data_IF_022472833321
#
_entry.id   IF_022472833321
#
_cell.length_a   1.000
_cell.length_b   1.000
_cell.length_c   1.000
_cell.angle_alpha   90.00
_cell.angle_beta   90.00
_cell.angle_gamma   90.00
#
_symmetry.space_group_name_H-M   'P 1'
#
loop_
_entity.id
_entity.type
_entity.pdbx_description
1 polymer ?
#
# COMPACT_ATOMS: atom_id res chain seq x y z
N UNK A 1 -36.34 -15.24 10.94
CA UNK A 1 -37.03 -14.66 11.47
C UNK A 1 -37.12 -14.17 12.36
N UNK A 2 -38.02 -13.33 12.64
CA UNK A 2 -38.05 -12.47 14.30
C UNK A 2 -39.53 -13.18 15.03
N UNK A 3 -38.95 -13.45 16.21
CA UNK A 3 -39.72 -14.22 16.78
C UNK A 3 -41.20 -14.12 17.30
N UNK A 4 -42.60 -14.45 16.60
CA UNK A 4 -43.56 -13.84 16.53
C UNK A 4 -44.01 -13.56 15.60
N UNK A 5 -43.06 -12.83 14.31
CA UNK A 5 -43.06 -12.31 13.21
C UNK A 5 -42.57 -12.91 11.92
N UNK A 6 -43.30 -13.45 11.28
CA UNK A 6 -42.77 -14.54 10.40
C UNK A 6 -42.45 -14.07 8.82
N UNK A 7 -43.06 -12.97 8.64
CA UNK A 7 -42.84 -11.87 8.10
C UNK A 7 -41.63 -11.06 7.90
N UNK A 8 -41.17 -11.17 8.86
CA UNK A 8 -39.85 -10.17 9.71
C UNK A 8 -38.49 -10.99 9.63
N UNK A 9 -37.79 -10.50 8.51
CA UNK A 9 -36.43 -11.56 8.61
C UNK A 9 -35.46 -10.48 8.09
N UNK A 10 -34.02 -11.05 8.52
CA UNK A 10 -33.20 -10.61 8.15
C UNK A 10 -32.28 -11.57 7.41
N UNK A 11 -31.76 -11.02 6.37
CA UNK A 11 -31.16 -11.76 5.23
C UNK A 11 -29.60 -11.20 5.50
N UNK A 12 -28.61 -11.63 5.87
CA UNK A 12 -26.91 -11.25 5.25
C UNK A 12 -26.47 -11.78 3.79
N UNK A 13 -26.02 -11.44 3.45
CA UNK A 13 -25.66 -11.30 1.70
C UNK A 13 -24.09 -11.27 1.37
N UNK A 14 -23.62 -11.56 0.91
CA UNK A 14 -22.26 -11.14 0.55
C UNK A 14 -22.11 -10.67 -1.21
N UNK A 15 -21.92 -9.74 -1.50
CA UNK A 15 -21.88 -9.40 -2.52
C UNK A 15 -20.62 -8.87 -3.19
N UNK A 16 -20.22 -9.59 -4.53
CA UNK A 16 -19.00 -8.33 -4.99
C UNK A 16 -18.88 -7.90 -6.36
N UNK A 17 -18.04 -7.49 -6.90
CA UNK A 17 -17.85 -6.35 -7.72
C UNK A 17 -18.33 -7.58 -9.83
N UNK A 18 -17.64 -8.57 -9.25
CA UNK A 18 -18.09 -9.81 -9.99
C UNK A 18 -19.72 -10.72 -10.39
N UNK A 19 -19.95 -10.07 -8.83
CA UNK A 19 -21.29 -10.76 -9.06
C UNK A 19 -22.51 -9.50 -8.22
N UNK A 20 -22.93 -8.76 -8.65
CA UNK A 20 -23.31 -7.44 -8.00
C UNK A 20 -24.76 -8.02 -7.39
N UNK A 21 -25.20 -8.52 -8.14
CA UNK A 21 -26.99 -8.86 -8.42
C UNK A 21 -27.27 -10.06 -7.62
N UNK A 22 -26.31 -10.26 -6.80
CA UNK A 22 -26.53 -10.96 -5.14
C UNK A 22 -27.97 -10.15 -4.43
N UNK A 23 -27.97 -9.01 -4.36
CA UNK A 23 -28.85 -8.31 -3.81
C UNK A 23 -30.10 -8.07 -4.50
N UNK A 24 -30.18 -8.52 -5.83
CA UNK A 24 -31.94 -8.28 -6.21
C UNK A 24 -32.55 -9.22 -5.85
N UNK A 25 -34.11 -8.62 -6.00
CA UNK A 25 -35.29 -9.21 -5.41
C UNK A 25 -35.50 -9.54 -4.48
N UNK A 26 -35.03 -8.46 -3.57
CA UNK A 26 -35.58 -7.94 -2.04
C UNK A 26 -36.71 -6.80 -2.38
N UNK A 27 -37.75 -7.28 -1.77
CA UNK A 27 -39.17 -6.28 -2.20
C UNK A 27 -39.73 -6.50 -0.54
N UNK A 28 -39.93 -5.36 -0.01
CA UNK A 28 -40.77 -5.29 1.05
C UNK A 28 -41.36 -3.91 1.36
N UNK A 29 -42.28 -3.70 1.99
CA UNK A 29 -42.96 -2.42 2.33
C UNK A 29 -42.28 -1.90 3.37
N UNK A 30 -41.39 -2.28 4.32
CA UNK A 30 -40.73 -2.12 5.50
C UNK A 30 -39.14 -2.55 4.90
N UNK A 31 -38.09 -1.64 4.70
CA UNK A 31 -37.07 -2.75 4.28
C UNK A 31 -35.79 -1.77 4.68
N UNK A 32 -34.86 -2.69 5.04
CA UNK A 32 -33.61 -1.77 6.28
C UNK A 32 -32.37 -2.46 5.04
N UNK A 33 -31.74 -1.79 3.89
CA UNK A 33 -30.60 -1.83 3.60
C UNK A 33 -29.57 -1.54 4.74
N UNK A 34 -28.33 -2.52 5.33
CA UNK A 34 -27.49 -2.31 6.15
C UNK A 34 -26.16 -3.31 5.57
N UNK A 35 -25.02 -2.10 5.41
CA UNK A 35 -23.86 -1.83 4.85
C UNK A 35 -22.84 -1.93 5.72
N UNK A 36 -22.40 -3.30 6.18
CA UNK A 36 -21.37 -3.10 7.26
C UNK A 36 -19.79 -2.88 6.27
N UNK A 37 -18.60 -2.26 6.95
CA UNK A 37 -17.76 -1.92 6.02
C UNK A 37 -18.06 -1.09 4.70
N UNK A 38 -18.85 -0.60 4.78
CA UNK A 38 -19.01 0.34 3.22
C UNK A 38 -18.34 1.12 2.61
N UNK A 39 -16.89 1.39 2.87
CA UNK A 39 -15.92 1.84 2.40
C UNK A 39 -15.28 0.77 1.54
N UNK A 40 -15.42 -0.28 2.17
CA UNK A 40 -14.86 -1.52 0.90
C UNK A 40 -16.23 -2.29 0.05
N UNK A 41 -16.78 -1.38 0.31
CA UNK A 41 -17.95 -2.01 -1.00
C UNK A 41 -17.89 -0.92 -2.26
N UNK A 42 -17.95 -1.93 -3.07
CA UNK A 42 -17.75 -1.49 -4.65
C UNK A 42 -18.71 -0.72 -4.84
N UNK A 43 -18.89 0.52 -5.73
CA UNK A 43 -20.14 1.32 -6.15
C UNK A 43 -21.53 0.32 -6.73
N UNK A 44 -20.99 -0.43 -7.90
CA UNK A 44 -21.57 -1.53 -8.18
C UNK A 44 -22.51 -2.00 -7.50
N UNK A 45 -22.04 -2.66 -6.86
CA UNK A 45 -23.08 -3.17 -5.10
C UNK A 45 -24.07 -2.38 -5.26
N UNK A 46 -23.72 -0.68 -4.36
CA UNK A 46 -24.98 0.14 -3.82
C UNK A 46 -25.68 0.48 -5.41
N UNK A 47 -24.96 0.39 -6.44
CA UNK A 47 -26.35 0.97 -7.47
C UNK A 47 -27.91 -0.56 -7.55
N UNK A 48 -26.85 -1.70 -7.53
CA UNK A 48 -28.24 -2.32 -7.71
C UNK A 48 -28.44 -2.65 -6.34
N UNK A 49 -28.48 -2.27 -4.93
CA UNK A 49 -28.84 -1.78 -4.10
C UNK A 49 -30.02 -0.95 -4.30
N UNK A 50 -29.67 0.08 -4.50
CA UNK A 50 -30.88 1.39 -4.88
C UNK A 50 -32.03 0.88 -5.61
N UNK A 51 -31.77 0.44 -6.71
CA UNK A 51 -32.73 -0.69 -6.89
C UNK A 51 -34.00 -1.18 -6.46
N UNK A 52 -33.58 -1.93 -5.25
CA UNK A 52 -34.29 -2.66 -4.41
C UNK A 52 -35.18 -1.38 -3.20
N UNK A 53 -34.29 -0.03 -3.52
CA UNK A 53 -35.07 0.64 -2.09
C UNK A 53 -35.83 1.74 -2.72
N UNK A 54 -36.31 1.41 -4.12
CA UNK A 54 -37.92 2.04 -4.54
C UNK A 54 -39.05 2.30 -3.96
N UNK A 55 -39.20 1.62 -2.85
CA UNK A 55 -40.46 1.23 -2.06
C UNK A 55 -40.36 2.70 -0.82
N UNK A 56 -41.48 3.58 -0.85
CA UNK A 56 -41.57 4.34 0.20
C UNK A 56 -41.01 3.62 1.92
N UNK A 57 -40.33 4.38 2.09
CA UNK A 57 -39.67 3.95 3.39
C UNK A 57 -39.08 3.30 4.06
N UNK A 58 -37.84 2.59 2.55
CA UNK A 58 -37.16 1.80 2.52
C UNK A 58 -35.76 2.73 3.22
N UNK A 59 -35.05 1.86 3.83
CA UNK A 59 -33.91 3.20 4.70
C UNK A 59 -32.65 2.16 4.43
N UNK A 60 -31.50 2.86 4.01
CA UNK A 60 -30.20 2.52 3.95
C UNK A 60 -29.49 2.78 5.30
N UNK A 61 -28.54 1.85 5.90
CA UNK A 61 -27.25 2.47 7.08
C UNK A 61 -26.22 1.75 6.45
N UNK A 62 -25.33 2.75 6.44
CA UNK A 62 -23.73 2.31 6.29
C UNK A 62 -23.13 2.60 7.52
N UNK A 63 -22.26 1.54 7.68
CA UNK A 63 -21.01 1.98 8.49
C UNK A 63 -19.57 1.16 8.16
N UNK A 64 -18.85 1.77 8.84
CA UNK A 64 -17.46 1.61 8.58
C UNK A 64 -16.70 2.56 8.98
N UNK A 65 -15.38 1.96 8.88
CA UNK A 65 -14.25 3.08 8.97
C UNK A 65 -13.91 3.85 7.15
N UNK A 66 -13.45 4.92 6.99
CA UNK A 66 -13.53 6.18 6.26
C UNK A 66 -12.18 6.18 5.11
N UNK A 67 -11.78 4.44 4.72
CA UNK A 67 -10.53 4.25 4.56
C UNK A 67 -10.50 4.93 2.22
N UNK A 68 -11.78 5.14 1.90
CA UNK A 68 -11.03 5.65 0.65
C UNK A 68 -11.92 7.17 0.72
N UNK A 69 -10.91 7.57 0.02
CA UNK A 69 -11.40 9.20 -0.48
C UNK A 69 -12.34 9.06 -1.60
N UNK A 70 -13.22 8.13 -2.25
CA UNK A 70 -13.93 8.45 -3.36
C UNK A 70 -14.56 6.90 -3.77
N UNK A 71 -15.91 7.10 -3.83
CA UNK A 71 -16.94 6.23 -3.84
C UNK A 71 -18.03 6.36 -3.17
N UNK A 72 -19.06 5.32 -3.37
CA UNK A 72 -20.08 6.02 -3.00
C UNK A 72 -20.42 6.26 -1.52
N UNK A 73 -19.77 5.69 -0.49
CA UNK A 73 -19.88 5.65 0.83
C UNK A 73 -18.83 6.96 1.12
N UNK A 74 -17.93 7.74 0.52
CA UNK A 74 -17.02 8.91 0.55
C UNK A 74 -18.58 10.16 -0.08
N UNK A 75 -19.01 9.70 -0.93
CA UNK A 75 -19.64 10.71 -1.34
C UNK A 75 -20.96 10.99 -0.82
N UNK A 76 -21.22 10.31 0.03
CA UNK A 76 -22.36 10.60 1.20
C UNK A 76 -22.04 11.42 2.28
N UNK A 77 -21.04 11.36 2.44
CA UNK A 77 -20.07 12.16 3.37
C UNK A 77 -19.94 13.76 3.09
N UNK A 78 -19.50 13.83 1.86
CA UNK A 78 -19.21 14.94 1.27
C UNK A 78 -20.29 15.53 0.20
N UNK A 79 -20.46 15.29 -1.37
CA UNK A 79 -21.25 15.79 -2.49
C UNK A 79 -22.58 15.34 -2.34
N UNK A 80 -22.99 14.42 -1.48
CA UNK A 80 -24.48 14.17 -1.40
C UNK A 80 -24.78 14.35 0.31
N UNK A 81 -23.93 14.62 0.59
CA UNK A 81 -24.05 15.22 2.64
C UNK A 81 -26.13 15.68 2.48
N UNK A 82 -26.46 16.48 1.80
CA UNK A 82 -27.81 16.86 1.78
C UNK A 82 -28.97 15.68 2.22
N UNK A 83 -28.56 14.43 1.58
CA UNK A 83 -29.20 13.63 1.47
C UNK A 83 -29.37 12.02 2.38
N UNK A 84 -27.94 12.57 3.54
CA UNK A 84 -27.73 11.84 4.53
C UNK A 84 -27.76 12.04 5.90
N UNK A 85 -27.84 11.49 6.67
CA UNK A 85 -27.93 11.79 7.98
C UNK A 85 -26.42 11.42 8.09
N UNK A 86 -25.58 12.14 8.39
CA UNK A 86 -23.97 11.57 8.43
C UNK A 86 -23.41 11.48 9.86
N UNK A 87 -23.04 10.71 10.53
CA UNK A 87 -22.31 10.60 11.87
C UNK A 87 -20.60 10.19 11.94
N UNK A 88 -20.05 10.96 12.21
CA UNK A 88 -18.64 10.94 12.89
C UNK A 88 -18.22 10.50 14.26
N UNK A 89 -17.94 9.07 14.69
CA UNK A 89 -17.50 8.56 15.71
C UNK A 89 -16.20 8.86 15.85
N UNK A 90 -15.45 9.69 16.97
CA UNK A 90 -14.15 9.07 16.95
C UNK A 90 -13.97 8.07 18.60
N UNK A 91 -12.56 7.75 18.00
CA UNK A 91 -12.39 6.52 19.40
C UNK A 91 -12.47 7.61 20.42
N UNK A 92 -11.39 8.91 20.81
CA UNK A 92 -12.28 9.49 21.88
C UNK A 92 -13.25 9.73 22.65
N UNK A 93 -14.25 9.68 21.84
CA UNK A 93 -15.88 9.72 22.29
C UNK A 93 -16.30 8.46 22.72
N UNK A 94 -15.85 6.87 22.33
CA UNK A 94 -15.69 5.85 23.00
C UNK A 94 -15.94 5.47 24.24
N UNK A 95 -16.46 5.10 24.78
CA UNK A 95 -16.16 5.10 26.29
C UNK A 95 -15.72 3.40 26.47
N UNK A 96 -15.92 2.69 25.44
CA UNK A 96 -15.01 1.63 25.29
C UNK A 96 -13.66 1.19 24.58
N UNK A 97 -13.02 2.52 24.32
CA UNK A 97 -11.90 2.45 23.67
C UNK A 97 -10.97 2.73 25.16
N UNK A 98 -9.42 2.29 25.14
CA UNK A 98 -8.79 2.73 26.25
C UNK A 98 -7.72 3.59 26.03
N UNK A 99 -7.54 4.68 26.77
CA UNK A 99 -6.57 5.68 26.62
C UNK A 99 -5.01 4.68 26.31
N UNK A 100 -4.56 3.48 26.93
CA UNK A 100 -3.81 2.96 26.16
C UNK A 100 -3.58 3.12 24.50
N UNK A 101 -4.49 2.44 24.46
CA UNK A 101 -4.94 1.88 22.89
C UNK A 101 -4.71 3.23 22.27
N UNK A 102 -5.19 4.44 22.38
CA UNK A 102 -5.17 5.67 21.69
C UNK A 102 -3.17 6.25 21.93
N UNK A 103 -2.82 6.15 22.88
CA UNK A 103 -1.38 6.51 22.93
C UNK A 103 -0.61 5.51 21.94
N UNK A 104 -1.02 4.24 22.22
CA UNK A 104 -0.74 3.58 21.20
C UNK A 104 -0.38 3.50 19.87
N UNK A 105 -1.95 4.05 19.49
CA UNK A 105 -1.81 4.34 18.45
C UNK A 105 -1.15 5.42 17.46
N UNK A 106 -1.09 6.62 18.49
CA UNK A 106 -0.63 7.75 18.73
C UNK A 106 0.87 7.93 18.26
N UNK A 107 1.44 6.66 19.42
CA UNK A 107 3.04 6.77 18.95
C UNK A 107 3.37 5.76 18.36
N UNK A 108 2.58 4.96 17.38
CA UNK A 108 2.93 3.45 16.80
C UNK A 108 2.67 4.44 14.97
N UNK A 109 1.60 5.45 14.85
CA UNK A 109 1.22 5.54 13.49
C UNK A 109 1.34 7.38 13.53
N UNK A 110 1.82 8.56 14.72
CA UNK A 110 1.32 9.88 14.48
C UNK A 110 -0.01 10.01 14.04
N UNK A 111 -0.23 11.20 15.04
CA UNK A 111 -1.66 11.99 15.03
C UNK A 111 -1.69 12.39 13.75
N UNK A 112 -1.01 12.95 12.69
CA UNK A 112 -1.48 13.48 11.39
C UNK A 112 -1.46 12.47 10.39
N UNK A 113 -1.02 11.10 10.71
CA UNK A 113 -0.86 10.32 9.84
C UNK A 113 -2.81 9.96 9.61
N UNK A 114 -2.86 9.84 7.81
CA UNK A 114 -3.69 8.89 7.55
C UNK A 114 -4.47 8.23 8.46
N UNK A 115 -3.50 7.00 8.99
CA UNK A 115 -4.14 5.58 9.56
C UNK A 115 -4.79 6.27 10.64
N UNK A 116 -3.79 7.46 11.28
CA UNK A 116 -4.85 7.82 13.00
C UNK A 116 -5.49 8.49 11.97
N UNK A 117 -5.67 9.17 11.41
CA UNK A 117 -7.07 9.79 10.85
C UNK A 117 -8.09 8.86 10.71
N UNK A 118 -8.29 8.06 9.87
CA UNK A 118 -8.92 6.74 9.29
C UNK A 118 -9.50 5.89 11.06
N UNK A 119 -8.14 5.49 11.53
CA UNK A 119 -8.67 4.35 12.40
C UNK A 119 -9.19 5.15 13.75
N UNK A 120 -8.50 6.17 14.24
CA UNK A 120 -8.95 6.85 15.42
C UNK A 120 -10.28 7.75 15.84
N UNK A 121 -9.81 9.02 14.44
CA UNK A 121 -10.65 9.86 15.02
C UNK A 121 -12.19 9.97 13.44
N UNK A 122 -11.96 8.53 13.13
CA UNK A 122 -13.42 8.16 12.04
C UNK A 122 -13.48 9.24 11.09
N UNK A 123 -12.28 9.70 10.79
CA UNK A 123 -12.37 10.66 9.46
C UNK A 123 -11.75 10.04 7.99
N UNK A 124 -12.59 10.96 6.77
CA UNK A 124 -11.80 10.59 5.96
C UNK A 124 -10.48 10.47 5.43
N UNK A 125 -9.46 9.84 4.73
CA UNK A 125 -8.16 10.36 4.64
C UNK A 125 -8.15 11.74 4.06
N UNK A 126 -7.07 12.82 4.29
CA UNK A 126 -6.95 14.04 3.12
C UNK A 126 -6.41 13.12 2.41
N UNK A 127 -7.14 13.67 1.57
CA UNK A 127 -6.98 13.65 -0.33
C UNK A 127 -6.05 15.01 -0.27
N UNK A 128 -4.85 14.82 -0.29
CA UNK A 128 -3.67 15.64 -1.15
C UNK A 128 -3.91 14.92 -2.49
N UNK A 129 -3.98 15.51 -3.43
CA UNK A 129 -3.63 15.01 -4.83
C UNK A 129 -2.32 14.67 -4.98
N UNK A 130 -1.55 14.49 -3.82
CA UNK A 130 0.00 14.68 -3.89
C UNK A 130 0.36 13.38 -3.00
N UNK A 131 -0.38 12.72 -2.62
CA UNK A 131 -0.40 10.85 -2.00
C UNK A 131 0.46 9.79 -3.19
N UNK A 132 1.50 9.41 -2.76
CA UNK A 132 1.77 8.55 -3.69
C UNK A 132 0.35 7.01 -3.76
N UNK A 133 0.41 6.86 -2.29
CA UNK A 133 -0.33 5.48 -2.04
C UNK A 133 -1.78 5.71 -1.55
N UNK A 134 -3.02 5.57 -1.88
CA UNK A 134 -3.77 5.76 -1.36
C UNK A 134 -4.13 4.59 0.13
N UNK A 135 -4.36 4.64 1.12
CA UNK A 135 -4.46 3.32 2.48
C UNK A 135 -5.03 2.33 2.15
N UNK A 136 -6.28 2.76 1.67
CA UNK A 136 -7.10 1.49 0.94
C UNK A 136 -6.53 0.73 0.27
N UNK A 137 -5.47 1.18 -1.28
CA UNK A 137 -4.84 -0.08 -1.87
C UNK A 137 -4.19 -1.13 -1.07
N UNK A 138 -3.44 -0.08 0.27
CA UNK A 138 -2.42 -1.10 1.10
C UNK A 138 -3.01 -2.06 1.86
N UNK A 139 -4.41 -1.33 2.41
CA UNK A 139 -4.72 -2.14 3.61
C UNK A 139 -5.68 -3.37 2.71
N UNK A 140 -5.76 -3.64 1.38
CA UNK A 140 -6.23 -4.37 0.46
C UNK A 140 -5.32 -5.13 -0.12
N UNK A 141 -4.22 -5.09 -0.31
CA UNK A 141 -2.77 -6.15 -0.33
C UNK A 141 -3.03 -6.34 1.16
N UNK A 142 -2.70 -5.88 2.06
CA UNK A 142 -2.48 -7.23 3.26
C UNK A 142 -3.62 -8.14 3.30
N UNK A 143 -5.01 -7.70 2.87
CA UNK A 143 -6.42 -8.85 3.07
C UNK A 143 -6.17 -9.29 1.84
N UNK A 144 -5.62 -9.40 0.90
CA UNK A 144 -5.38 -10.81 -0.28
C UNK A 144 -4.73 -11.56 0.58
N UNK A 145 -5.70 -12.51 -0.68
CA UNK A 145 -4.58 -14.47 -0.46
C UNK A 145 -3.96 -14.33 -1.78
N UNK A 146 -2.92 -14.20 -2.29
CA UNK A 146 -1.80 -13.87 -3.52
C UNK A 146 -0.34 -14.81 -3.15
N UNK A 147 -0.97 -16.11 -3.75
CA UNK A 147 0.44 -17.05 -3.38
C UNK A 147 2.01 -16.35 -4.37
N UNK A 148 2.94 -16.33 -3.96
CA UNK A 148 4.05 -16.46 -5.13
C UNK A 148 4.17 -17.22 -5.70
N UNK A 149 4.46 -16.84 -6.89
CA UNK A 149 4.58 -17.72 -8.16
C UNK A 149 5.94 -18.62 -8.26
N UNK A 150 6.50 -19.72 -7.93
CA UNK A 150 7.55 -20.79 -7.74
C UNK A 150 8.41 -20.30 -9.11
N UNK A 151 8.07 -19.63 -10.71
CA UNK A 151 8.63 -19.53 -11.05
C UNK A 151 9.14 -17.78 -11.07
N UNK A 152 8.63 -16.63 -10.82
CA UNK A 152 9.03 -15.46 -9.78
C UNK A 152 10.55 -15.18 -9.42
N UNK A 153 11.58 -14.85 -9.97
CA UNK A 153 12.34 -14.81 -9.25
C UNK A 153 12.44 -13.95 -7.83
N UNK A 154 12.95 -14.18 -6.95
CA UNK A 154 13.00 -13.32 -5.73
C UNK A 154 13.91 -12.28 -5.49
N UNK A 155 13.86 -11.40 -5.05
CA UNK A 155 14.58 -9.68 -4.90
C UNK A 155 14.51 -9.46 -3.84
N UNK A 156 15.67 -9.40 -3.43
CA UNK A 156 15.95 -8.65 -2.27
C UNK A 156 16.19 -6.54 -2.18
N UNK A 157 15.46 -6.39 -1.65
CA UNK A 157 15.95 -4.55 -1.55
C UNK A 157 16.63 -4.30 0.21
N UNK A 158 17.67 -3.62 0.09
CA UNK A 158 18.34 -3.27 1.54
C UNK A 158 19.18 -1.83 1.58
N UNK A 159 17.92 -1.09 2.45
CA UNK A 159 18.07 0.43 2.39
C UNK A 159 19.67 0.32 3.89
N UNK A 160 20.73 0.72 3.56
CA UNK A 160 21.37 0.86 5.00
C UNK A 160 21.44 2.11 5.25
N UNK A 161 21.68 2.40 6.50
CA UNK A 161 21.43 3.52 7.83
C UNK A 161 23.24 3.62 8.27
N UNK A 162 23.84 4.84 8.20
CA UNK A 162 25.01 4.97 9.27
C UNK A 162 24.57 5.06 10.55
N UNK A 163 25.27 5.46 11.48
CA UNK A 163 25.15 5.33 12.61
C UNK A 163 24.19 6.62 13.11
N UNK A 164 22.81 6.70 13.83
CA UNK A 164 21.90 7.73 14.18
C UNK A 164 20.63 7.08 14.27
N UNK A 165 19.42 7.98 14.13
CA UNK A 165 18.31 7.56 13.86
C UNK A 165 17.42 6.89 12.91
N UNK A 166 18.28 6.59 11.78
CA UNK A 166 17.83 6.03 11.15
C UNK A 166 18.31 4.43 10.91
N UNK A 167 17.03 3.92 10.33
CA UNK A 167 17.44 2.30 10.57
C UNK A 167 17.85 1.66 9.02
N UNK A 168 18.46 0.36 8.77
CA UNK A 168 18.72 -0.45 8.07
C UNK A 168 17.60 -0.82 8.06
N UNK A 169 17.10 -1.92 6.59
CA UNK A 169 15.80 -2.49 6.09
C UNK A 169 16.58 -3.33 5.12
N UNK A 170 15.87 -4.58 5.72
CA UNK A 170 15.49 -5.78 4.19
C UNK A 170 14.09 -6.08 3.90
N UNK A 171 13.90 -6.08 2.65
CA UNK A 171 12.80 -6.21 1.94
C UNK A 171 12.84 -7.27 1.09
N UNK A 172 11.66 -8.03 1.16
CA UNK A 172 11.99 -9.73 0.17
C UNK A 172 11.03 -9.78 -0.59
N UNK A 173 11.18 -9.39 -2.08
CA UNK A 173 9.54 -9.53 -2.65
C UNK A 173 10.13 -10.59 -3.96
N UNK A 174 8.76 -11.49 -3.94
CA UNK A 174 8.84 -12.53 -5.32
C UNK A 174 7.31 -11.91 -5.67
N UNK A 175 7.67 -11.11 -7.02
CA UNK A 175 6.31 -11.31 -7.99
C UNK A 175 5.71 -10.40 -7.46
N UNK A 176 3.99 -11.03 -6.98
CA UNK A 176 3.05 -10.14 -6.92
C UNK A 176 3.09 -9.91 -5.01
N UNK A 177 4.02 -10.63 -4.12
CA UNK A 177 4.09 -10.72 -2.56
C UNK A 177 5.11 -10.47 -2.30
N UNK A 178 5.38 -9.63 -1.06
CA UNK A 178 6.39 -9.86 -0.21
C UNK A 178 5.97 -10.34 1.43
N UNK A 179 7.05 -11.27 0.79
CA UNK A 179 7.20 -12.27 1.36
C UNK A 179 7.16 -12.92 2.88
N UNK A 180 7.41 -11.30 4.02
CA UNK A 180 7.26 -11.07 5.18
C UNK A 180 7.29 -9.52 5.58
N UNK A 181 6.90 -9.57 7.15
CA UNK A 181 7.28 -7.84 7.61
C UNK A 181 8.61 -7.69 7.49
N UNK A 182 9.25 -6.07 6.64
CA UNK A 182 10.45 -5.84 6.83
C UNK A 182 10.91 -6.09 7.78
N UNK A 183 12.46 -6.52 7.71
CA UNK A 183 13.25 -6.40 9.21
C UNK A 183 14.15 -5.38 9.06
N UNK A 184 14.08 -5.08 10.09
CA UNK A 184 14.66 -3.33 10.84
C UNK A 184 16.20 -3.72 11.63
N UNK A 185 16.82 -3.03 11.42
CA UNK A 185 18.46 -2.58 12.43
C UNK A 185 18.85 -1.26 12.76
N UNK A 186 19.28 -1.06 13.79
CA UNK A 186 19.51 -0.23 14.60
C UNK A 186 20.94 -0.13 15.13
N UNK A 187 21.73 1.22 14.46
CA UNK A 187 23.20 0.98 15.19
C UNK A 187 24.02 -0.11 14.70
N UNK A 188 23.96 -0.48 13.34
CA UNK A 188 25.06 -1.36 13.10
C UNK A 188 25.76 -1.07 12.09
N UNK A 189 27.01 -1.65 11.97
CA UNK A 189 27.95 -1.03 10.99
C UNK A 189 28.25 -1.78 9.73
N UNK A 190 28.53 -1.63 8.70
CA UNK A 190 28.57 -1.70 7.62
C UNK A 190 28.92 -3.17 7.94
N UNK A 191 30.20 -4.06 8.40
CA UNK A 191 30.05 -5.26 8.44
C UNK A 191 28.90 -6.28 9.15
N UNK A 192 28.89 -5.87 10.20
CA UNK A 192 27.69 -5.84 10.51
C UNK A 192 26.66 -6.10 10.30
N UNK A 193 25.94 -5.59 9.44
CA UNK A 193 25.01 -5.47 8.15
C UNK A 193 25.49 -6.51 7.09
N UNK A 194 26.88 -6.95 6.81
CA UNK A 194 27.42 -7.76 5.84
C UNK A 194 27.19 -8.76 6.61
N UNK A 195 27.19 -9.06 7.61
CA UNK A 195 27.21 -10.64 8.04
C UNK A 195 25.53 -10.63 8.46
N UNK A 196 24.53 -9.70 8.85
CA UNK A 196 23.09 -10.18 9.15
C UNK A 196 22.54 -10.69 7.22
N UNK A 197 22.94 -9.62 6.34
CA UNK A 197 22.56 -9.91 4.95
C UNK A 197 23.10 -11.32 4.50
N UNK A 198 24.18 -12.03 4.82
CA UNK A 198 24.96 -13.13 4.67
C UNK A 198 24.03 -14.56 5.30
N UNK A 199 23.48 -14.17 6.92
CA UNK A 199 23.06 -14.63 7.44
C UNK A 199 21.59 -15.24 6.85
N UNK A 200 21.17 -13.89 6.69
CA UNK A 200 19.42 -14.27 5.90
C UNK A 200 19.57 -15.09 4.62
N UNK A 201 21.17 -15.00 3.84
CA UNK A 201 21.06 -15.91 2.49
C UNK A 201 21.20 -17.03 2.91
N UNK A 202 21.71 -17.54 3.72
CA UNK A 202 22.12 -18.38 4.53
C UNK A 202 20.98 -19.14 4.85
N UNK A 203 20.25 -18.73 5.59
CA UNK A 203 19.06 -19.11 5.86
C UNK A 203 17.89 -19.91 5.17
N UNK A 204 18.02 -18.63 3.70
CA UNK A 204 16.93 -18.94 3.00
C UNK A 204 17.01 -20.62 1.60
N UNK A 205 16.07 -20.90 1.89
CA UNK A 205 15.55 -22.14 0.85
C UNK A 205 16.41 -21.85 -0.44
N UNK A 206 17.24 -22.57 -0.81
CA UNK A 206 18.17 -22.61 -1.91
C UNK A 206 17.52 -22.08 -3.12
N UNK A 207 15.79 -22.72 -3.20
CA UNK A 207 15.14 -22.53 -4.14
C UNK A 207 14.53 -20.89 -4.38
N UNK A 208 14.86 -20.38 -3.13
CA UNK A 208 14.04 -19.14 -2.50
C UNK A 208 14.96 -18.18 -2.65
N UNK A 209 16.26 -18.82 -2.71
CA UNK A 209 16.99 -17.63 -2.75
C UNK A 209 17.07 -16.28 -3.53
N UNK A 210 17.38 -15.02 -3.57
CA UNK A 210 17.19 -13.87 -4.53
C UNK A 210 17.75 -13.92 -5.38
N UNK A 211 17.21 -13.88 -7.15
CA UNK A 211 18.25 -13.45 -8.17
C UNK A 211 18.82 -12.28 -7.98
N UNK A 212 18.80 -11.33 -6.75
CA UNK A 212 19.28 -9.87 -6.82
C UNK A 212 19.01 -9.20 -5.81
N UNK A 213 19.97 -9.05 -5.01
CA UNK A 213 19.62 -7.95 -3.60
C UNK A 213 20.34 -6.50 -4.28
N UNK A 214 19.13 -5.70 -4.23
CA UNK A 214 19.25 -4.19 -4.54
C UNK A 214 20.10 -3.15 -3.26
N UNK A 215 21.05 -3.03 -3.32
CA UNK A 215 21.42 -1.81 -2.22
C UNK A 215 21.44 -0.15 -2.50
N UNK A 216 20.96 0.47 -1.57
CA UNK A 216 21.01 1.99 -2.20
C UNK A 216 22.60 2.39 -1.97
N UNK A 217 23.20 2.57 -3.00
CA UNK A 217 24.87 2.91 -2.69
C UNK A 217 25.41 4.45 -2.05
N UNK A 218 23.65 4.98 -1.97
CA UNK A 218 24.20 6.23 -1.18
C UNK A 218 25.30 6.23 -0.03
N UNK A 219 25.88 7.16 0.39
CA UNK A 219 26.50 6.69 1.73
C UNK A 219 27.77 5.44 1.63
N UNK A 220 27.33 4.79 3.00
CA UNK A 220 27.66 3.53 3.01
C UNK A 220 27.37 2.14 2.55
N UNK A 221 26.21 1.90 1.29
CA UNK A 221 25.45 0.98 0.94
C UNK A 221 26.75 0.67 -0.30
N UNK A 222 27.59 1.62 -1.08
CA UNK A 222 28.05 0.91 -1.50
C UNK A 222 28.83 0.05 -1.59
N UNK A 223 29.60 0.35 -0.13
CA UNK A 223 30.91 -0.34 0.49
C UNK A 223 30.32 -2.07 0.72
N UNK A 224 28.88 -1.93 1.01
CA UNK A 224 28.13 -3.38 1.57
C UNK A 224 27.92 -3.86 0.41
N UNK A 225 27.52 -3.47 -0.51
CA UNK A 225 27.31 -3.95 -1.96
C UNK A 225 28.64 -4.55 -2.20
N UNK A 226 29.75 -4.15 -2.24
CA UNK A 226 31.17 -4.89 -3.01
C UNK A 226 31.38 -5.37 -1.71
N UNK A 227 31.38 -5.93 -0.39
CA UNK A 227 31.60 -6.70 1.01
C UNK A 227 30.99 -8.06 0.18
N UNK A 228 29.31 -7.64 -0.16
CA UNK A 228 28.67 -8.69 -0.06
C UNK A 228 28.85 -9.70 -1.53
N UNK A 229 29.50 -8.84 -2.64
CA UNK A 229 30.13 -9.36 -3.99
C UNK A 229 30.98 -10.46 -3.77
N UNK A 230 31.82 -10.30 -2.69
CA UNK A 230 33.31 -10.80 -1.73
C UNK A 230 32.97 -11.69 -1.27
N UNK A 231 31.52 -11.85 -0.54
CA UNK A 231 30.79 -13.10 -0.26
C UNK A 231 29.97 -14.11 -0.82
N UNK A 232 29.83 -14.04 -2.74
CA UNK A 232 29.47 -14.33 -3.52
C UNK A 232 28.02 -14.35 -3.22
N UNK A 233 27.52 -12.95 -2.96
CA UNK A 233 25.91 -12.99 -3.00
C UNK A 233 25.86 -12.05 -4.02
N UNK A 234 24.63 -12.49 -4.68
CA UNK A 234 24.04 -11.74 -6.37
C UNK A 234 23.72 -10.06 -5.79
N UNK A 235 25.16 -9.09 -4.90
CA UNK A 235 24.36 -7.89 -4.51
C UNK A 235 24.60 -6.86 -5.75
N UNK A 236 23.63 -6.04 -5.82
CA UNK A 236 23.62 -5.15 -7.21
C UNK A 236 23.71 -3.84 -6.14
N UNK A 237 24.97 -2.83 -6.70
CA UNK A 237 24.69 -1.08 -6.02
C UNK A 237 23.78 -0.30 -6.81
N UNK A 238 22.58 0.14 -6.35
CA UNK A 238 21.73 0.99 -6.96
C UNK A 238 21.44 2.91 -6.66
N UNK A 239 21.85 3.80 -7.16
CA UNK A 239 22.31 4.51 -6.76
C UNK A 239 20.94 5.38 -7.35
N UNK A 240 19.90 5.46 -6.51
CA UNK A 240 18.60 6.08 -6.33
C UNK A 240 18.61 7.37 -7.18
N UNK A 241 19.80 8.06 -6.60
CA UNK A 241 19.83 10.07 -7.08
C UNK A 241 20.17 9.66 -8.59
N UNK A 242 20.15 8.72 -9.21
CA UNK A 242 20.70 8.84 -10.78
C UNK A 242 19.25 9.51 -11.35
N UNK A 243 20.10 9.30 -13.25
CA UNK A 243 18.79 10.07 -13.43
C UNK A 243 17.63 8.13 -13.51
N UNK A 244 16.76 8.78 -13.89
CA UNK A 244 15.44 8.07 -13.97
C UNK A 244 15.66 6.90 -15.60
N UNK A 245 15.28 5.76 -15.62
CA UNK A 245 14.98 5.05 -16.78
C UNK A 245 13.73 5.87 -17.51
N UNK A 246 12.67 5.89 -17.62
CA UNK A 246 11.72 6.84 -17.70
C UNK A 246 11.90 8.30 -17.72
N UNK A 247 13.29 8.67 -18.11
CA UNK A 247 13.65 10.37 -18.01
C UNK A 247 12.80 11.15 -18.34
N UNK A 248 12.04 11.17 -19.46
CA UNK A 248 10.94 11.97 -19.76
C UNK A 248 9.55 12.19 -18.92
N UNK A 249 9.65 11.10 -17.75
CA UNK A 249 8.17 11.18 -17.09
C UNK A 249 8.58 11.32 -15.35
N UNK A 250 9.96 10.97 -15.17
CA UNK A 250 10.82 11.12 -13.99
C UNK A 250 11.92 12.02 -13.72
N UNK A 251 12.05 12.43 -12.83
CA UNK A 251 13.03 13.09 -11.94
C UNK A 251 14.31 12.81 -11.78
N UNK A 252 13.85 11.60 -11.04
CA UNK A 252 15.23 10.53 -10.60
C UNK A 252 15.10 9.32 -10.47
N UNK A 253 15.81 8.22 -10.13
CA UNK A 253 14.92 6.70 -10.24
C UNK A 253 14.64 6.47 -9.29
N UNK A 254 14.96 7.26 -8.11
CA UNK A 254 13.94 7.17 -6.64
C UNK A 254 12.28 7.68 -7.08
N UNK A 255 12.20 8.49 -7.83
CA UNK A 255 10.71 8.65 -7.94
C UNK A 255 10.48 7.89 -8.88
N UNK A 256 11.26 7.08 -9.50
CA UNK A 256 10.80 6.12 -10.67
C UNK A 256 10.31 4.78 -9.93
N UNK A 257 10.95 3.97 -8.83
CA UNK A 257 10.86 3.37 -7.72
C UNK A 257 9.45 3.21 -7.35
N UNK A 258 8.96 3.90 -6.22
CA UNK A 258 8.23 4.81 -5.56
C UNK A 258 6.89 4.77 -6.73
N UNK A 259 6.93 5.13 -8.14
CA UNK A 259 6.19 5.12 -8.64
C UNK A 259 6.01 3.72 -9.53
N UNK A 260 6.91 2.45 -9.68
CA UNK A 260 6.97 1.11 -9.70
C UNK A 260 6.20 0.49 -8.69
N UNK A 261 5.91 1.00 -7.40
CA UNK A 261 5.46 0.61 -6.48
C UNK A 261 4.04 1.06 -6.26
N UNK A 262 3.63 2.25 -6.96
CA UNK A 262 2.17 2.87 -6.75
C UNK A 262 1.58 1.67 -7.98
N UNK A 263 2.12 1.24 -8.84
CA UNK A 263 1.71 0.82 -10.31
C UNK A 263 1.57 -0.51 -9.86
N UNK A 264 2.29 -1.32 -8.99
CA UNK A 264 2.42 -2.83 -8.47
C UNK A 264 1.22 -2.70 -7.73
N UNK A 265 0.71 -1.74 -6.87
CA UNK A 265 -0.59 -1.90 -5.77
C UNK A 265 -2.09 -1.63 -6.31
N UNK A 266 -1.70 -0.81 -7.60
CA UNK A 266 -3.18 -0.26 -8.54
C UNK A 266 -3.21 -1.51 -9.46
N UNK A 267 -2.87 -2.64 -9.91
CA UNK A 267 -2.73 -4.02 -10.40
C UNK A 267 -3.70 -4.57 -9.82
N UNK A 268 -3.69 -4.65 -7.74
CA UNK A 268 -4.38 -5.30 -6.85
C UNK A 268 -4.70 -6.80 -7.42
N UNK A 269 -3.15 -7.40 -7.85
CA UNK A 269 -3.34 -8.97 -7.70
C UNK A 269 -2.17 -9.00 -6.63
N UNK A 270 -1.73 -7.90 -5.65
CA UNK A 270 -0.21 -7.69 -4.85
C UNK A 270 -1.40 -8.62 -3.15
N UNK A 271 0.06 -8.99 -2.75
CA UNK A 271 -0.34 -9.40 -0.99
C UNK A 271 1.05 -8.91 -0.65
N UNK A 272 1.16 -7.64 0.65
CA UNK A 272 2.17 -7.84 1.76
C UNK A 272 1.56 -8.45 3.14
N UNK A 273 2.68 -8.73 3.52
CA UNK A 273 2.21 -8.67 5.16
C UNK A 273 1.45 -7.80 5.82
N UNK A 274 0.90 -8.45 6.97
CA UNK A 274 0.42 -7.05 7.83
C UNK A 274 1.75 -6.41 8.66
N UNK A 275 3.00 -5.35 7.99
CA UNK A 275 3.70 -4.39 8.30
C UNK A 275 3.23 -2.94 8.44
N UNK A 276 2.85 -2.59 9.47
CA UNK A 276 2.40 -1.10 10.24
C UNK A 276 3.21 -0.83 9.90
N UNK A 277 4.62 -0.32 9.52
CA UNK A 277 5.62 0.52 9.56
C UNK A 277 5.30 0.97 8.18
N UNK A 278 5.43 -0.11 7.27
CA UNK A 278 5.52 -0.05 5.77
C UNK A 278 4.29 0.64 5.62
N UNK A 279 3.10 0.20 6.18
CA UNK A 279 1.56 0.85 6.20
C UNK A 279 2.18 2.42 5.85
N UNK A 280 2.35 2.84 7.25
CA UNK A 280 2.52 4.12 7.94
C UNK A 280 3.77 4.48 6.47
N UNK A 281 4.87 4.31 6.08
CA UNK A 281 5.82 5.06 5.61
C UNK A 281 5.09 5.05 4.55
N UNK A 282 4.67 3.96 3.73
CA UNK A 282 4.38 4.23 1.95
C UNK A 282 2.64 5.16 2.07
N UNK A 283 2.19 5.13 2.93
CA UNK A 283 0.67 6.11 2.55
C UNK A 283 0.87 7.72 2.81
N UNK A 284 2.00 7.38 3.81
CA UNK A 284 2.18 9.21 3.77
C UNK A 284 3.57 10.06 3.18
N UNK A 285 3.66 9.14 1.59
CA UNK A 285 4.71 9.71 1.24
C UNK A 285 4.21 11.05 -0.21
N UNK A 286 4.48 11.80 -0.43
CA UNK A 286 3.84 12.49 -1.45
C UNK A 286 4.81 12.88 -2.87
N UNK A 287 4.03 13.06 -3.78
CA UNK A 287 4.73 13.35 -4.55
C UNK A 287 4.46 14.66 -5.73
N UNK A 288 5.09 15.77 -6.62
CA UNK A 288 4.52 16.44 -7.10
C UNK A 288 5.00 17.03 -8.62
N UNK A 289 4.48 17.29 -9.36
CA UNK A 289 4.93 17.42 -10.88
C UNK A 289 6.03 18.78 -10.72
N UNK A 290 7.27 18.63 -11.56
CA UNK A 290 7.66 19.96 -11.46
C UNK A 290 7.50 20.58 -12.83
N UNK A 291 7.96 21.88 -12.92
CA UNK A 291 7.51 23.13 -13.73
C UNK A 291 8.36 22.15 -15.32
N UNK A 292 8.65 21.35 -15.44
CA UNK A 292 9.53 20.38 -17.08
C UNK A 292 8.59 19.27 -16.85
N UNK A 293 7.01 19.32 -15.93
CA UNK A 293 6.30 17.96 -16.47
C UNK A 293 6.87 16.69 -15.71
N UNK A 294 7.73 16.80 -15.00
CA UNK A 294 8.46 15.04 -14.73
C UNK A 294 7.70 15.39 -13.25
N UNK A 295 7.53 14.06 -12.99
CA UNK A 295 7.27 13.49 -11.09
C UNK A 295 8.24 13.51 -10.30
N UNK A 296 8.17 13.89 -9.03
CA UNK A 296 8.68 14.70 -8.12
C UNK A 296 8.70 13.36 -6.64
N UNK A 297 9.23 12.88 -6.06
CA UNK A 297 8.46 12.39 -5.29
C UNK A 297 9.41 13.31 -3.59
N UNK A 298 8.62 13.59 -2.78
CA UNK A 298 8.98 14.22 -1.74
C UNK A 298 10.35 13.71 -1.11
N UNK A 299 11.56 14.80 -1.41
CA UNK A 299 12.67 14.59 -0.44
C UNK A 299 12.67 13.86 1.25
N UNK A 300 13.32 13.47 2.03
CA UNK A 300 13.78 13.15 3.32
C UNK A 300 13.59 14.37 4.40
N UNK A 301 13.99 14.96 3.42
CA UNK A 301 14.08 16.50 4.20
C UNK A 301 12.75 16.96 4.22
N UNK A 302 12.11 17.08 3.29
CA UNK A 302 10.90 17.49 3.02
C UNK A 302 9.72 17.35 4.01
N UNK A 303 9.95 15.53 4.52
CA UNK A 303 9.23 14.32 5.05
C UNK A 303 9.44 14.76 6.39
N UNK A 304 10.67 15.37 6.62
CA UNK A 304 11.40 15.60 8.23
C UNK A 304 10.75 16.74 8.45
N UNK A 305 10.59 18.22 7.37
CA UNK A 305 9.88 19.34 7.53
C UNK A 305 8.21 19.10 7.96
N UNK A 306 7.81 18.11 7.95
CA UNK A 306 6.55 17.80 8.08
C UNK A 306 6.53 16.95 8.97
N UNK A 307 7.43 16.75 10.36
CA UNK A 307 7.38 15.86 11.31
C UNK A 307 7.39 14.24 11.41
N UNK A 308 7.58 14.38 9.39
CA UNK A 308 7.83 12.67 9.78
C UNK A 308 8.87 12.23 9.76
N UNK A 309 8.98 10.81 9.95
CA UNK A 309 10.18 9.69 10.14
C UNK A 309 11.00 9.89 8.43
N UNK A 310 12.02 9.62 8.83
CA UNK A 310 12.69 8.89 6.99
C UNK A 310 12.24 7.38 6.95
N UNK A 311 11.80 7.50 5.68
CA UNK A 311 11.11 5.91 4.96
C UNK A 311 11.45 4.77 4.91
N UNK A 312 12.69 4.80 5.52
CA UNK A 312 13.65 3.35 5.72
C UNK A 312 13.30 1.89 5.18
N UNK A 313 12.25 1.38 5.38
CA UNK A 313 11.31 0.43 5.59
C UNK A 313 10.91 0.75 4.07
N UNK A 314 10.01 2.08 3.58
CA UNK A 314 9.64 1.66 2.29
C UNK A 314 10.91 1.79 1.25
N UNK A 315 11.65 3.00 1.81
CA UNK A 315 13.02 2.85 0.73
C UNK A 315 13.48 1.60 0.24
N UNK A 316 13.57 0.75 1.32
CA UNK A 316 14.05 -0.39 1.28
C UNK A 316 13.02 -1.94 0.27
N UNK A 317 11.37 -1.07 0.83
CA UNK A 317 11.02 -2.16 -0.57
C UNK A 317 10.50 -1.57 -1.67
N UNK A 318 10.91 -0.29 -2.38
CA UNK A 318 10.97 0.03 -3.74
C UNK A 318 12.36 -0.29 -4.26
N UNK A 319 13.08 -0.57 -3.54
CA UNK A 319 14.67 -0.92 -3.81
C UNK A 319 14.20 -2.63 -5.06
N UNK A 320 13.26 -3.08 -4.36
CA UNK A 320 13.25 -4.39 -4.80
C UNK A 320 12.25 -4.20 -6.73
N UNK A 321 12.03 -3.31 -7.01
CA UNK A 321 11.09 -2.61 -8.13
C UNK A 321 12.23 -2.11 -8.94
N UNK A 322 13.57 -2.05 -8.59
CA UNK A 322 14.82 -1.45 -9.44
C UNK A 322 15.19 -2.75 -10.38
N UNK A 323 14.70 -2.70 -11.50
CA UNK A 323 14.45 -3.38 -12.44
C UNK A 323 15.71 -3.27 -13.07
N UNK A 324 16.66 -4.35 -13.36
CA UNK A 324 18.00 -4.47 -13.75
C UNK A 324 18.54 -3.41 -15.35
N UNK A 325 18.25 -2.47 -15.37
CA UNK A 325 18.86 -1.51 -16.44
C UNK A 325 20.08 -1.79 -15.93
N UNK A 326 20.47 -1.73 -14.88
CA UNK A 326 22.01 -2.18 -14.94
C UNK A 326 21.99 -3.87 -14.97
N UNK A 327 21.20 -4.53 -15.37
CA UNK A 327 21.26 -5.94 -16.38
C UNK A 327 22.25 -5.69 -17.63
N UNK A 328 22.04 -3.99 -18.49
CA UNK A 328 23.09 -3.82 -19.54
C UNK A 328 24.14 -3.76 -19.41
N UNK A 329 24.92 -3.81 -18.35
CA UNK A 329 26.29 -4.08 -18.16
C UNK A 329 26.90 -5.58 -17.95
N UNK A 330 25.85 -6.52 -17.92
CA UNK A 330 27.14 -8.03 -17.27
C UNK A 330 26.11 -9.00 -18.05
N UNK A 331 24.65 -8.99 -18.00
CA UNK A 331 24.26 -10.66 -18.15
C UNK A 331 22.93 -10.34 -18.83
N UNK A 332 23.25 -10.40 -20.23
CA UNK A 332 22.15 -10.55 -21.81
C UNK A 332 22.51 -11.80 -22.27
N UNK A 333 21.56 -12.47 -21.32
CA UNK A 333 20.92 -13.65 -22.22
C UNK A 333 19.82 -14.33 -21.55
N UNK A 334 18.70 -14.53 -22.02
CA UNK A 334 17.41 -15.22 -22.05
C UNK A 334 16.66 -14.74 -21.09
N UNK A 335 16.28 -13.81 -20.66
CA UNK A 335 14.47 -13.70 -20.74
C UNK A 335 13.77 -12.50 -21.14
N UNK A 336 12.74 -12.76 -22.94
CA UNK A 336 12.31 -11.68 -23.76
C UNK A 336 10.83 -12.50 -23.10
N UNK A 337 10.35 -11.91 -21.45
CA UNK A 337 8.89 -12.28 -22.01
C UNK A 337 8.01 -10.75 -21.67
N UNK A 338 8.45 -10.00 -22.44
CA UNK A 338 7.48 -8.53 -22.40
C UNK A 338 6.27 -8.71 -22.85
N UNK A 339 5.39 -8.90 -21.83
CA UNK A 339 4.17 -8.35 -21.77
C UNK A 339 3.88 -7.22 -21.94
N UNK A 340 3.85 -6.37 -22.94
CA UNK A 340 3.69 -4.97 -23.07
C UNK A 340 1.89 -5.04 -22.94
N UNK A 341 1.94 -4.21 -21.97
CA UNK A 341 0.79 -3.87 -21.36
C UNK A 341 0.74 -2.57 -22.02
N UNK A 342 0.00 -2.70 -23.36
CA UNK A 342 -0.63 -1.48 -24.41
C UNK A 342 -1.32 -0.88 -23.54
N UNK A 343 -1.25 0.33 -22.78
CA UNK A 343 -1.95 1.55 -22.34
C UNK A 343 -3.43 1.28 -23.68
N UNK A 344 -4.54 0.98 -22.78
CA UNK A 344 -5.04 1.34 -23.88
C UNK A 344 -6.13 2.91 -23.82
N UNK A 345 -5.16 3.87 -24.73
CA UNK A 345 -5.75 5.29 -24.91
C UNK A 345 -6.66 5.52 -25.52
N UNK A 346 -8.15 5.14 -24.89
CA UNK A 346 -9.77 5.69 -26.04
C UNK A 346 -10.09 6.93 -25.18
N UNK A 347 -9.87 7.58 -25.36
CA UNK A 347 -10.30 9.60 -25.81
C UNK A 347 -11.48 9.06 -27.05
N UNK A 348 -12.29 9.20 -26.50
CA UNK A 348 -13.51 9.05 -28.08
C UNK A 348 -14.20 10.57 -27.76
N UNK A 349 -13.84 11.23 -28.92
CA UNK A 349 -14.78 12.68 -28.99
C UNK A 349 -16.11 12.67 -28.64
#
# INVERSE_FOLDING_TARGET
ALKGASDSFAVARTSRRENPEALQGFHSENMLFLCEEASGIPDVVFQVGEGAMSTPGAKTVMCGNPTRSEGFFYESHHSQRNRWHCMTVSCHDATTVSEQFLEGMAEKYGEESNVYRVRVLGQFPTQSDDVLLPLYLVEEAVKRDVEPSPTTPTIWGVDVARFGGDRSAIAKRQGQTLLEPIKTYQGRDLMEMAGIVLSEYEATPYMMRPMAIYIDAIGIGAGLADRLRELDLPAVAISVSETASLKDRFNRLRDELFWNSREWFEGRDVKIPEDNTLIQEITGIRYKYLSNGKLKIESKDEMKRRGQRSPDVADAFVLTFAEAGAIAAGYSKGYSNRRSFKAKTGWIV
#
